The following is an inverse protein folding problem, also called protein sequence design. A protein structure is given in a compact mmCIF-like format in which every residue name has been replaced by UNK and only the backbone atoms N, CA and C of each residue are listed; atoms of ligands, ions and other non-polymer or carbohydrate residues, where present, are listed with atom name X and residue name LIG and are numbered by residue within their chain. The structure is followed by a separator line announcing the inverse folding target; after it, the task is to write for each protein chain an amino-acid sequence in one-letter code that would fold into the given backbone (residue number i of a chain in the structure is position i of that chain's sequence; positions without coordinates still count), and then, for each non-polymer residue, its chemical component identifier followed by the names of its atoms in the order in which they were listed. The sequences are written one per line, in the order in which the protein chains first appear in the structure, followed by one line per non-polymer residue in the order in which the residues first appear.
data_IF_042256487219
#
_entry.id   IF_042256487219
#
_cell.length_a   1.000
_cell.length_b   1.000
_cell.length_c   1.000
_cell.angle_alpha   90.00
_cell.angle_beta   90.00
_cell.angle_gamma   90.00
#
_symmetry.space_group_name_H-M   'P 1'
#
loop_
_entity.id
_entity.type
_entity.pdbx_description
1 polymer ?
#
# COMPACT_ATOMS: atom_id res chain seq x y z
N UNK A 1 23.94 -9.10 13.46
CA UNK A 1 23.02 -7.89 14.88
C UNK A 1 22.89 -6.83 14.43
N UNK A 2 21.65 -6.97 13.41
CA UNK A 2 21.43 -5.29 13.03
C UNK A 2 20.66 -4.67 14.12
N UNK A 3 21.47 -3.24 14.77
CA UNK A 3 20.37 -2.47 15.57
C UNK A 3 19.73 -1.33 15.01
N UNK A 4 18.72 -1.60 14.39
CA UNK A 4 18.15 -0.39 13.26
C UNK A 4 17.08 0.37 14.08
N UNK A 5 17.23 1.30 14.18
CA UNK A 5 16.36 2.38 13.78
C UNK A 5 16.02 2.60 12.14
N UNK A 6 15.51 1.78 11.99
CA UNK A 6 14.53 1.65 10.76
C UNK A 6 14.40 2.72 10.00
N UNK A 7 15.12 3.27 9.05
CA UNK A 7 14.88 4.40 8.72
C UNK A 7 13.47 5.26 8.58
N UNK A 8 12.79 5.73 9.39
CA UNK A 8 11.61 5.79 9.74
C UNK A 8 10.65 6.26 8.18
N UNK A 9 10.39 5.46 7.55
CA UNK A 9 9.78 6.15 6.47
C UNK A 9 8.33 7.28 6.52
N UNK A 10 7.73 7.96 5.96
CA UNK A 10 6.09 8.35 5.70
C UNK A 10 5.48 7.30 6.11
N UNK A 11 5.60 5.97 5.08
CA UNK A 11 4.35 4.54 5.69
C UNK A 11 4.20 4.65 7.25
N UNK A 12 5.52 4.81 8.12
CA UNK A 12 5.64 4.01 9.65
C UNK A 12 4.20 5.21 10.58
N UNK A 13 3.68 4.29 11.13
CA UNK A 13 2.89 5.08 12.17
C UNK A 13 3.43 5.19 13.60
N UNK A 14 3.02 6.22 14.38
CA UNK A 14 3.96 6.65 15.46
C UNK A 14 3.61 4.98 16.58
N UNK A 15 2.38 4.43 16.50
CA UNK A 15 2.05 3.66 17.09
C UNK A 15 1.26 2.30 16.16
N UNK A 16 1.42 0.97 16.69
CA UNK A 16 0.65 -0.10 15.88
C UNK A 16 -0.99 0.34 15.82
N UNK A 17 -1.77 0.53 14.74
CA UNK A 17 -3.40 0.04 15.34
C UNK A 17 -3.54 -1.24 15.90
N UNK A 18 -4.23 -0.97 16.62
CA UNK A 18 -4.81 -1.64 17.69
C UNK A 18 -5.77 -3.10 16.85
N UNK A 19 -6.07 -2.67 15.77
CA UNK A 19 -6.54 -3.66 14.59
C UNK A 19 -5.69 -4.36 13.99
N UNK A 20 -5.84 -5.42 13.64
CA UNK A 20 -5.12 -6.22 12.60
C UNK A 20 -5.24 -5.94 11.01
N UNK A 21 -4.17 -6.26 10.36
CA UNK A 21 -4.57 -5.59 8.97
C UNK A 21 -5.59 -6.65 8.41
N UNK A 22 -5.84 -7.60 8.94
CA UNK A 22 -6.80 -8.63 7.73
C UNK A 22 -8.63 -7.70 8.68
N UNK A 23 -8.49 -7.27 9.58
CA UNK A 23 -9.53 -6.90 9.90
C UNK A 23 -9.90 -5.00 9.29
N UNK A 24 -8.69 -4.99 9.09
CA UNK A 24 -8.35 -3.34 8.61
C UNK A 24 -8.81 -3.77 6.80
N UNK A 25 -8.14 -4.79 5.94
CA UNK A 25 -8.42 -4.98 4.91
C UNK A 25 -10.18 -5.50 4.51
N UNK A 26 -10.96 -5.93 5.25
CA UNK A 26 -12.43 -6.21 5.85
C UNK A 26 -12.90 -5.06 6.07
N UNK A 27 -12.89 -3.94 6.55
CA UNK A 27 -13.36 -2.64 6.72
C UNK A 27 -13.34 -1.91 5.24
N UNK A 28 -11.88 -2.06 4.80
CA UNK A 28 -11.76 -1.62 3.05
C UNK A 28 -12.66 -2.25 2.00
N UNK A 29 -12.76 -3.38 2.41
CA UNK A 29 -13.33 -3.99 1.25
C UNK A 29 -15.36 -3.55 1.87
N UNK A 30 -15.89 -3.43 3.19
CA UNK A 30 -17.16 -3.29 3.10
C UNK A 30 -17.67 -1.57 2.84
N UNK A 31 -16.34 -1.07 3.24
CA UNK A 31 -16.33 0.61 3.12
C UNK A 31 -16.12 1.49 1.23
N UNK A 32 -15.32 0.83 0.65
CA UNK A 32 -15.04 1.17 -0.26
C UNK A 32 -15.55 0.96 -1.67
N UNK A 33 -15.89 -0.09 -1.57
CA UNK A 33 -16.93 -0.65 -2.76
C UNK A 33 -16.35 -0.34 -4.26
N UNK A 34 -15.07 -0.67 -3.96
CA UNK A 34 -13.81 -1.28 -5.24
C UNK A 34 -14.34 -2.61 -5.38
N UNK A 35 -14.09 -2.92 -6.57
CA UNK A 35 -13.74 -4.66 -7.45
C UNK A 35 -13.07 -5.22 -7.10
N UNK A 36 -13.07 -6.20 -6.54
CA UNK A 36 -12.01 -7.85 -6.35
C UNK A 36 -10.44 -7.35 -7.08
N UNK A 37 -10.54 -6.96 -8.34
CA UNK A 37 -9.41 -6.50 -9.41
C UNK A 37 -8.50 -5.42 -8.29
N UNK A 38 -9.47 -4.26 -7.76
CA UNK A 38 -8.62 -3.33 -7.14
C UNK A 38 -7.82 -3.53 -5.84
N UNK A 39 -7.93 -4.89 -5.20
CA UNK A 39 -7.53 -4.90 -4.05
C UNK A 39 -5.91 -6.06 -4.99
N UNK A 40 -6.04 -7.27 -5.75
CA UNK A 40 -5.07 -7.27 -6.36
C UNK A 40 -3.99 -6.48 -7.31
N UNK A 41 -4.35 -5.07 -7.45
CA UNK A 41 -4.13 -4.21 -8.46
C UNK A 41 -2.89 -3.65 -7.00
N UNK A 42 -3.33 -3.06 -5.84
CA UNK A 42 -3.34 -2.43 -4.75
C UNK A 42 -1.87 -3.35 -4.08
N UNK A 43 -2.29 -4.58 -3.80
CA UNK A 43 -1.28 -5.63 -3.82
C UNK A 43 0.01 -5.27 -4.52
N UNK A 44 -0.35 -5.25 -5.80
CA UNK A 44 1.54 -5.72 -6.43
C UNK A 44 1.80 -3.99 -6.48
N UNK A 45 1.08 -3.01 -6.50
CA UNK A 45 1.45 -1.66 -6.44
C UNK A 45 2.50 -1.30 -4.96
N UNK A 46 1.70 -1.93 -4.09
CA UNK A 46 2.95 -2.56 -3.01
C UNK A 46 4.11 -3.43 -3.12
N UNK A 47 3.92 -4.34 -3.22
CA UNK A 47 5.05 -5.14 -3.71
C UNK A 47 6.23 -4.86 -4.41
N UNK A 48 5.89 -3.44 -5.69
CA UNK A 48 6.60 -3.12 -6.59
C UNK A 48 6.89 -2.23 -5.67
N UNK A 49 6.47 -1.02 -4.97
CA UNK A 49 7.16 0.02 -4.15
C UNK A 49 8.31 -1.02 -3.25
N UNK A 50 8.30 -1.89 -2.55
CA UNK A 50 9.09 -2.53 -1.91
C UNK A 50 10.13 -2.94 -2.48
N UNK A 51 10.14 -3.60 -3.65
CA UNK A 51 11.14 -4.37 -4.82
C UNK A 51 11.88 -2.64 -5.25
N UNK A 52 11.30 -1.72 -5.38
CA UNK A 52 12.03 -0.40 -5.70
C UNK A 52 12.70 0.52 -4.19
N UNK A 53 12.36 0.09 -3.84
CA UNK A 53 12.71 0.58 -2.13
C UNK A 53 13.08 -0.07 -1.29
N UNK A 54 14.39 -1.31 -1.27
CA UNK A 54 14.05 -1.85 -0.17
C UNK A 54 14.21 -1.42 1.42
N UNK A 55 13.96 0.02 1.50
CA UNK A 55 13.98 0.66 2.90
C UNK A 55 12.64 0.66 3.54
N UNK A 56 11.75 0.16 2.51
CA UNK A 56 10.29 0.74 2.80
C UNK A 56 9.97 -1.26 2.91
N UNK A 57 9.80 -1.35 4.29
CA UNK A 57 9.20 -2.67 4.72
C UNK A 57 7.66 -2.77 4.94
N UNK A 58 7.37 -3.88 4.59
CA UNK A 58 6.17 -4.25 5.92
C UNK A 58 5.72 -4.51 6.70
N UNK A 59 5.63 -3.79 7.88
CA UNK A 59 5.56 -4.26 9.60
C UNK A 59 4.29 -3.51 10.00
N UNK A 60 4.15 -3.94 11.10
CA UNK A 60 2.84 -3.48 12.02
C UNK A 60 2.80 -2.08 11.98
N UNK A 61 3.83 -1.31 11.83
CA UNK A 61 3.49 0.08 11.60
C UNK A 61 3.27 0.98 10.70
N UNK A 62 3.86 0.09 9.43
CA UNK A 62 3.83 0.53 7.93
C UNK A 62 2.29 -0.05 7.30
N UNK A 63 2.23 -1.67 7.67
CA UNK A 63 1.34 -2.44 6.75
C UNK A 63 -0.23 -1.50 6.05
N UNK A 64 -0.74 -1.05 7.22
CA UNK A 64 -2.14 -0.84 7.44
C UNK A 64 -2.44 0.74 6.35
N UNK A 65 -0.93 1.50 6.65
CA UNK A 65 -0.50 2.85 6.09
C UNK A 65 -0.63 2.28 4.17
N UNK A 66 0.33 1.45 4.22
CA UNK A 66 0.46 0.72 2.90
C UNK A 66 -0.66 0.08 2.14
N UNK A 67 -1.61 -0.32 2.82
CA UNK A 67 -2.52 -0.97 1.91
C UNK A 67 -3.49 -0.06 2.03
N UNK A 68 -3.76 1.24 2.81
CA UNK A 68 -4.56 2.28 2.38
C UNK A 68 -4.27 3.02 1.08
N UNK A 69 -2.76 3.25 1.09
CA UNK A 69 -2.25 3.47 -0.06
C UNK A 69 -2.82 3.52 -1.43
N UNK A 70 -2.27 2.16 -1.13
CA UNK A 70 -2.14 0.95 -2.74
C UNK A 70 -3.79 1.04 -3.16
N UNK A 71 -5.32 1.29 -1.90
CA UNK A 71 -6.11 1.11 -1.82
C UNK A 71 -7.18 2.42 -2.77
N UNK A 72 -6.61 3.23 -2.26
CA UNK A 72 -6.74 4.96 -2.78
C UNK A 72 -6.36 4.90 -4.19
N UNK A 73 -5.36 4.52 -4.06
CA UNK A 73 -4.43 4.98 -5.64
C UNK A 73 -5.09 4.19 -6.72
N UNK A 74 -5.22 2.97 -6.90
CA UNK A 74 -6.21 2.09 -7.95
C UNK A 74 -8.10 1.99 -7.56
N UNK A 75 -8.13 2.47 -6.43
CA UNK A 75 -9.88 3.12 -6.48
C UNK A 75 -10.33 4.23 -6.94
N UNK A 76 -8.89 5.38 -7.14
CA UNK A 76 -9.41 6.42 -8.00
C UNK A 76 -9.66 7.62 -6.56
N UNK A 77 -9.93 7.28 -5.58
CA UNK A 77 -10.68 8.00 -4.37
C UNK A 77 -9.47 8.97 -3.76
N UNK A 78 -9.86 10.34 -4.39
CA UNK A 78 -8.85 11.39 -4.33
C UNK A 78 -9.89 12.13 -3.16
N UNK A 79 -9.25 11.72 -2.37
CA UNK A 79 -9.74 12.67 -0.62
C UNK A 79 -9.09 14.25 -1.37
N UNK A 80 -10.13 14.98 -1.06
CA UNK A 80 -9.96 16.28 -1.63
C UNK A 80 -8.19 17.22 -1.19
N UNK A 81 -8.50 16.45 -0.19
CA UNK A 81 -6.65 16.65 0.47
C UNK A 81 -5.41 15.93 -0.26
N UNK A 82 -5.52 15.91 -1.55
CA UNK A 82 -3.95 15.66 -2.24
C UNK A 82 -3.02 15.18 -1.04
N UNK A 83 -2.61 14.08 -0.16
CA UNK A 83 -2.19 14.01 1.15
C UNK A 83 -0.74 13.65 0.45
N UNK A 84 0.30 14.28 1.15
CA UNK A 84 1.64 14.21 0.87
C UNK A 84 2.23 12.99 0.68
N UNK A 85 1.27 11.77 1.22
CA UNK A 85 1.70 10.85 1.41
C UNK A 85 1.55 9.87 -0.33
N UNK A 86 0.29 10.81 -1.29
CA UNK A 86 -0.45 9.88 -2.46
C UNK A 86 0.84 10.27 -3.00
N UNK A 87 0.96 11.11 -3.23
CA UNK A 87 2.63 11.76 -3.73
C UNK A 87 3.48 11.37 -3.91
N UNK A 88 3.95 11.09 -2.48
CA UNK A 88 5.05 10.41 -2.50
C UNK A 88 4.77 9.02 -2.61
N UNK A 89 3.69 8.21 -2.71
CA UNK A 89 3.84 7.08 -3.26
C UNK A 89 3.75 7.01 -4.90
N UNK A 90 2.84 7.66 -5.37
CA UNK A 90 3.20 7.53 -7.15
C UNK A 90 4.44 7.70 -7.64
N UNK A 91 5.09 8.94 -6.98
CA UNK A 91 7.08 9.32 -7.41
C UNK A 91 7.64 7.75 -6.89
N UNK A 92 7.83 7.38 -5.60
CA UNK A 92 8.40 6.00 -5.08
C UNK A 92 7.84 5.15 -6.46
N UNK A 93 7.00 5.11 -6.57
CA UNK A 93 6.82 3.97 -7.59
C UNK A 93 7.22 4.29 -9.09
N UNK A 94 7.61 5.53 -9.39
CA UNK A 94 8.42 6.24 -10.32
C UNK A 94 7.22 5.97 -11.67
N UNK A 95 5.95 6.56 -11.30
CA UNK A 95 5.35 6.31 -12.12
C UNK A 95 4.79 5.14 -13.40
N UNK A 96 5.21 3.91 -12.41
CA UNK A 96 5.06 2.46 -13.36
C UNK A 96 3.43 1.99 -13.15
N UNK A 97 2.57 2.61 -13.16
CA UNK A 97 1.20 1.76 -13.33
C UNK A 97 0.91 1.06 -13.88
N UNK A 98 1.58 0.86 -15.13
CA UNK A 98 0.69 -0.64 -16.17
C UNK A 98 1.13 -1.56 -15.24
N UNK A 99 -0.23 -2.11 -15.13
CA UNK A 99 -0.12 -3.97 -15.12
C UNK A 99 -0.14 -4.68 -16.10
N UNK A 100 0.73 -5.73 -16.21
CA UNK A 100 0.87 -6.80 -17.41
C UNK A 100 -0.21 -7.76 -17.03
N UNK A 101 -0.99 -8.47 -18.10
CA UNK A 101 -1.71 -9.82 -17.42
C UNK A 101 -0.95 -10.66 -16.34
N UNK A 102 0.64 -11.39 -17.35
CA UNK A 102 1.38 -11.99 -16.48
C UNK A 102 1.80 -11.85 -15.19
N UNK A 103 1.88 -10.39 -15.06
CA UNK A 103 2.03 -9.81 -12.83
C UNK A 103 0.48 -9.82 -12.62
N UNK A 104 -0.44 -9.35 -13.21
CA UNK A 104 -1.99 -9.86 -12.36
C UNK A 104 -2.18 -11.03 -12.00
N UNK A 105 -1.72 -12.07 -12.94
CA UNK A 105 -2.30 -13.35 -12.66
C UNK A 105 -1.42 -14.21 -11.48
N UNK A 106 -0.51 -13.91 -11.36
CA UNK A 106 0.16 -14.23 -9.94
C UNK A 106 -0.40 -13.71 -8.80
N UNK A 107 -1.37 -12.66 -8.69
CA UNK A 107 -1.68 -12.18 -7.29
C UNK A 107 -2.94 -12.92 -7.43
N UNK A 108 -3.59 -13.70 -8.63
CA UNK A 108 -5.29 -14.11 -8.73
C UNK A 108 -5.15 -15.91 -7.82
N UNK A 109 -4.09 -16.40 -7.05
CA UNK A 109 -3.96 -17.62 -6.72
C UNK A 109 -4.65 -17.78 -4.96
#
# INVERSE_FOLDING_TARGET
MASPQEAMTCFHSVRPPAMSICAYLARVHKFFGCSQECYVVGLLYIDRLIKLHPRICVSPLSGHRLLLMGMTLVGGLTLKEFNMLESRFVHLLDWKFHVRPEEYELYCD
#
